data_IF_842568946461
#
_entry.id   IF_842568946461
#
_cell.length_a   1.000
_cell.length_b   1.000
_cell.length_c   1.000
_cell.angle_alpha   90.00
_cell.angle_beta   90.00
_cell.angle_gamma   90.00
#
_symmetry.space_group_name_H-M   'P 1'
#
loop_
_entity.id
_entity.type
_entity.pdbx_description
1 polymer ?
#
# COMPACT_ATOMS: atom_id res chain seq x y z
N UNK A 1 11.80 -3.02 -12.62
CA UNK A 1 10.45 -1.49 -12.50
C UNK A 1 9.27 -2.83 -13.06
N UNK A 2 9.28 -4.56 -12.96
CA UNK A 2 8.41 -5.02 -13.70
C UNK A 2 7.22 -5.30 -12.79
N UNK A 3 7.70 -5.40 -11.63
CA UNK A 3 6.74 -5.70 -9.98
C UNK A 3 5.90 -5.29 -9.74
N UNK A 4 5.45 -3.85 -10.69
CA UNK A 4 4.33 -3.10 -9.96
C UNK A 4 3.19 -2.80 -11.15
N UNK A 5 3.50 -3.98 -12.01
CA UNK A 5 2.41 -3.82 -13.05
C UNK A 5 0.55 -3.99 -12.33
N UNK A 6 0.83 -4.73 -11.17
CA UNK A 6 -0.16 -5.04 -10.21
C UNK A 6 -1.01 -4.12 -9.02
N UNK A 7 -0.17 -2.81 -9.08
CA UNK A 7 -0.27 -1.77 -8.46
C UNK A 7 -0.74 -0.33 -8.95
N UNK A 8 -1.40 0.41 -8.46
CA UNK A 8 -1.89 1.86 -8.57
C UNK A 8 -1.61 2.51 -7.30
N UNK A 9 -1.32 4.07 -7.76
CA UNK A 9 -0.65 5.11 -7.14
C UNK A 9 -1.98 5.56 -6.42
N UNK A 10 -2.29 5.56 -5.38
CA UNK A 10 -3.79 6.67 -4.50
C UNK A 10 -3.01 7.99 -3.87
N UNK A 11 -2.26 8.22 -3.67
CA UNK A 11 -1.62 9.20 -2.84
C UNK A 11 -0.05 9.32 -3.80
N UNK A 12 0.74 10.67 -3.41
CA UNK A 12 2.40 10.95 -4.02
C UNK A 12 3.01 9.43 -3.26
N UNK A 13 3.99 9.03 -3.70
CA UNK A 13 4.25 7.51 -3.46
C UNK A 13 4.47 6.71 -2.15
N UNK A 14 2.43 6.47 -2.72
CA UNK A 14 1.83 5.59 -2.13
C UNK A 14 1.51 4.56 -2.94
N UNK A 15 1.86 3.16 -2.86
CA UNK A 15 1.00 2.16 -4.45
C UNK A 15 0.07 0.92 -3.25
N UNK A 16 -0.97 0.71 -3.65
CA UNK A 16 -2.01 -0.16 -3.47
C UNK A 16 -2.24 -1.60 -4.57
N UNK A 17 -2.81 -2.29 -3.97
CA UNK A 17 -2.88 -3.72 -5.09
C UNK A 17 -4.43 -2.99 -5.85
N UNK A 18 -4.05 -2.84 -7.88
CA UNK A 18 -4.88 -2.50 -8.52
C UNK A 18 -6.53 -3.08 -8.10
N UNK A 19 -6.32 -4.24 -7.79
CA UNK A 19 -7.98 -4.94 -7.06
C UNK A 19 -8.15 -4.43 -5.84
N UNK A 20 -7.69 -3.58 -5.55
CA UNK A 20 -8.77 -2.97 -4.19
C UNK A 20 -10.03 -1.92 -4.97
N UNK A 21 -11.01 -1.93 -4.46
CA UNK A 21 -12.02 -1.21 -5.44
C UNK A 21 -12.11 0.33 -4.84
N UNK A 22 -11.09 1.00 -5.45
CA UNK A 22 -10.82 2.28 -4.92
C UNK A 22 -11.87 3.33 -5.02
N UNK A 23 -12.85 3.03 -6.38
CA UNK A 23 -13.94 3.96 -6.98
C UNK A 23 -14.94 4.33 -5.75
N UNK A 24 -15.09 3.08 -4.68
CA UNK A 24 -16.42 3.30 -3.99
C UNK A 24 -15.28 3.67 -2.21
N UNK A 25 -13.72 3.55 -1.82
CA UNK A 25 -12.86 3.55 -0.88
C UNK A 25 -11.90 4.57 -0.60
N UNK A 26 -11.61 5.33 -2.05
CA UNK A 26 -10.23 5.56 -2.06
C UNK A 26 -10.19 6.65 -1.16
N UNK A 27 -11.02 8.03 -0.42
CA UNK A 27 -11.15 8.47 0.63
C UNK A 27 -10.63 7.59 1.48
N UNK A 28 -10.97 6.54 2.49
CA UNK A 28 -10.95 5.81 3.18
C UNK A 28 -9.28 5.14 3.37
N UNK A 29 -9.55 4.45 1.97
CA UNK A 29 -8.10 4.18 1.57
C UNK A 29 -7.06 4.98 2.19
N UNK A 30 -6.85 6.19 1.31
CA UNK A 30 -5.70 7.02 1.35
C UNK A 30 -5.94 7.65 3.14
N UNK A 31 -6.79 7.82 3.56
CA UNK A 31 -7.11 8.20 4.96
C UNK A 31 -6.16 7.29 6.23
N UNK A 32 -6.41 5.66 6.03
CA UNK A 32 -5.89 5.14 6.85
C UNK A 32 -4.75 4.63 6.22
N UNK A 33 -3.75 4.54 4.86
CA UNK A 33 -2.71 4.65 4.38
C UNK A 33 -1.56 5.55 4.77
N UNK A 34 -2.80 7.08 5.53
CA UNK A 34 -1.56 7.73 5.57
C UNK A 34 -1.52 7.53 7.16
N UNK A 35 -2.41 7.39 7.83
CA UNK A 35 -2.29 7.07 9.51
C UNK A 35 -1.50 6.12 9.48
N UNK A 36 -1.39 4.99 8.72
CA UNK A 36 -0.56 3.92 9.13
C UNK A 36 0.72 4.07 8.88
N UNK A 37 1.38 5.19 7.80
CA UNK A 37 2.44 5.70 7.66
C UNK A 37 3.20 6.85 8.52
N UNK A 38 2.55 7.53 9.23
CA UNK A 38 2.16 8.79 10.36
C UNK A 38 3.02 8.08 11.42
N UNK A 39 2.25 7.17 12.01
CA UNK A 39 1.90 5.89 12.77
C UNK A 39 3.34 5.43 12.60
N UNK A 40 3.74 4.83 12.10
CA UNK A 40 4.60 3.73 11.88
C UNK A 40 5.94 3.94 12.66
N UNK A 41 5.90 3.12 13.81
CA UNK A 41 7.47 3.20 14.69
C UNK A 41 7.71 1.55 14.65
N UNK A 42 8.19 1.19 13.54
CA UNK A 42 8.48 -0.84 13.22
C UNK A 42 7.34 -1.47 13.48
N UNK A 43 6.05 -1.22 13.12
CA UNK A 43 5.72 -2.50 13.63
C UNK A 43 4.98 -2.80 12.50
N UNK A 44 4.52 -3.82 11.89
CA UNK A 44 4.53 -4.83 11.04
C UNK A 44 2.90 -4.46 10.61
N UNK A 45 2.63 -3.75 9.71
CA UNK A 45 1.39 -2.86 9.36
C UNK A 45 0.68 -3.68 8.62
N UNK A 46 -0.38 -4.41 8.43
CA UNK A 46 -1.26 -5.30 7.62
C UNK A 46 -2.18 -4.23 7.63
N UNK A 47 -3.22 -4.48 6.40
CA UNK A 47 -4.20 -3.89 6.22
C UNK A 47 -4.92 -5.07 5.15
N UNK A 48 -6.01 -5.08 5.66
CA UNK A 48 -6.98 -5.93 4.45
C UNK A 48 -8.16 -4.84 3.92
N UNK A 49 -7.88 -4.80 2.76
CA UNK A 49 -9.45 -4.85 1.89
C UNK A 49 -9.81 -5.53 0.87
N UNK A 50 -10.99 -5.98 0.58
CA UNK A 50 -11.76 -6.95 -0.17
C UNK A 50 -10.59 -8.01 -0.04
N UNK A 51 -10.95 -9.14 0.99
CA UNK A 51 -9.99 -9.90 1.10
C UNK A 51 -8.49 -10.17 0.91
N UNK A 52 -7.85 -9.26 0.56
CA UNK A 52 -6.37 -8.78 -0.12
C UNK A 52 -5.58 -8.25 1.62
N UNK A 53 -5.35 -9.32 1.84
CA UNK A 53 -4.10 -8.83 3.02
C UNK A 53 -2.72 -8.31 2.51
N UNK A 54 -2.37 -7.30 2.82
CA UNK A 54 -1.48 -6.41 2.18
C UNK A 54 -0.58 -5.94 3.70
N UNK A 55 0.65 -6.13 3.49
CA UNK A 55 1.53 -5.42 4.35
C UNK A 55 2.39 -4.31 3.80
N UNK A 56 2.49 -3.55 4.59
CA UNK A 56 3.22 -2.02 4.51
C UNK A 56 5.02 -2.34 4.40
N UNK A 57 5.16 -1.90 2.98
CA UNK A 57 7.01 -2.00 2.88
C UNK A 57 7.26 -0.99 2.36
N UNK A 58 8.70 -0.46 2.65
CA UNK A 58 9.04 0.53 2.12
C UNK A 58 10.30 0.23 1.45
N UNK A 59 10.00 0.94 0.11
CA UNK A 59 10.74 0.45 -0.80
C UNK A 59 11.92 1.70 -1.05
N UNK A 60 13.07 1.88 -1.73
CA UNK A 60 13.78 3.00 -2.16
C UNK A 60 13.78 2.82 -3.55
N UNK A 61 13.34 3.78 -4.01
CA UNK A 61 13.35 4.04 -5.81
C UNK A 61 13.83 5.89 -5.75
N UNK A 62 15.32 5.21 -6.96
CA UNK A 62 16.47 6.12 -6.85
C UNK A 62 16.69 6.89 -5.53
N UNK A 63 16.16 8.23 -5.77
CA UNK A 63 16.26 9.18 -4.63
C UNK A 63 15.26 9.50 -3.73
N UNK A 64 14.11 8.80 -3.79
CA UNK A 64 12.93 8.79 -2.76
C UNK A 64 12.46 7.62 -2.21
N UNK A 65 11.75 7.66 -1.28
CA UNK A 65 10.78 6.14 -0.80
C UNK A 65 9.56 6.35 -1.39
N UNK A 66 9.33 4.79 -1.55
CA UNK A 66 8.12 4.37 -1.90
C UNK A 66 7.23 3.68 -0.89
N UNK A 67 6.45 3.96 -0.42
CA UNK A 67 5.25 3.15 0.68
C UNK A 67 4.78 2.11 -0.28
N UNK A 68 4.75 0.96 -0.38
CA UNK A 68 4.05 -0.19 -1.21
C UNK A 68 3.26 -1.29 0.16
N UNK A 69 1.77 -1.38 -0.36
CA UNK A 69 0.90 -2.58 0.19
C UNK A 69 1.13 -3.28 -0.82
N UNK A 70 1.60 -4.55 -0.42
CA UNK A 70 2.83 -5.34 -0.68
C UNK A 70 1.52 -6.84 -0.21
N UNK A 71 0.80 -7.55 -1.20
CA UNK A 71 -0.11 -8.28 -0.84
C UNK A 71 0.67 -9.67 0.06
N UNK A 72 -0.04 -10.27 0.52
CA UNK A 72 0.46 -11.52 1.30
C UNK A 72 0.30 -12.70 0.76
N UNK A 73 0.80 -13.07 -0.11
CA UNK A 73 1.00 -14.70 -0.69
C UNK A 73 0.95 -15.27 0.16
N UNK A 74 0.04 -16.15 0.65
CA UNK A 74 0.12 -17.55 1.59
C UNK A 74 1.37 -18.40 0.74
N UNK A 75 2.01 -18.59 1.67
CA UNK A 75 3.10 -19.74 1.18
C UNK A 75 2.56 -21.04 1.29
#
# INVERSE_FOLDING_TARGET
MEELLNYVEVTKNVLVPSRWPLSNIKTLVVTLVRKIINENKNVFSILQVNDIPTKLITRKNKSDYVHVFEEISGT
#
